data_IF_346343429515
#
_entry.id   IF_346343429515
#
_cell.length_a   1.000
_cell.length_b   1.000
_cell.length_c   1.000
_cell.angle_alpha   90.00
_cell.angle_beta   90.00
_cell.angle_gamma   90.00
#
_symmetry.space_group_name_H-M   'P 1'
#
loop_
_entity.id
_entity.type
_entity.pdbx_description
1 polymer ?
#
# COMPACT_ATOMS: atom_id res chain seq x y z
N UNK A 1 -0.26 -8.20 -10.89
CA UNK A 1 1.00 -6.80 -11.19
C UNK A 1 0.94 -6.69 -12.10
N UNK A 2 1.11 -7.35 -13.20
CA UNK A 2 0.75 -7.30 -14.69
C UNK A 2 0.58 -6.41 -15.18
N UNK A 3 -0.37 -5.86 -14.90
CA UNK A 3 -0.67 -4.41 -15.62
C UNK A 3 -0.91 -3.24 -14.71
N UNK A 4 -0.47 -3.49 -13.83
CA UNK A 4 -0.46 -2.44 -12.74
C UNK A 4 -0.11 -0.79 -13.09
N UNK A 5 0.99 -0.72 -14.06
CA UNK A 5 1.44 0.26 -14.29
C UNK A 5 0.61 0.69 -15.47
N UNK A 6 0.79 0.10 -16.64
CA UNK A 6 -0.71 0.40 -17.64
C UNK A 6 -1.64 1.28 -17.13
N UNK A 7 -2.17 0.52 -15.97
CA UNK A 7 -3.80 1.02 -15.08
C UNK A 7 -3.41 2.32 -14.64
N UNK A 8 -2.25 2.65 -13.75
CA UNK A 8 -1.89 3.37 -12.93
C UNK A 8 -1.39 5.22 -14.17
N UNK A 9 -0.81 4.99 -15.09
CA UNK A 9 -0.95 5.77 -16.02
C UNK A 9 -2.05 5.71 -17.02
N UNK A 10 -3.06 5.42 -17.01
CA UNK A 10 -4.59 5.60 -17.52
C UNK A 10 -5.23 6.47 -16.13
N UNK A 11 -5.15 5.96 -15.34
CA UNK A 11 -5.89 6.84 -13.89
C UNK A 11 -4.97 7.95 -13.61
N UNK A 12 -3.69 8.01 -13.75
CA UNK A 12 -2.94 9.29 -13.22
C UNK A 12 -3.67 10.68 -13.67
N UNK A 13 -4.20 10.86 -14.19
CA UNK A 13 -5.10 12.55 -14.97
C UNK A 13 -6.07 12.46 -13.96
N UNK A 14 -6.62 11.28 -13.34
CA UNK A 14 -7.85 11.64 -12.31
C UNK A 14 -7.70 11.11 -11.13
N UNK A 15 -6.69 10.98 -10.62
CA UNK A 15 -5.91 10.48 -8.67
C UNK A 15 -6.26 12.04 -8.12
N UNK A 16 -6.71 12.05 -7.01
CA UNK A 16 -6.68 12.91 -6.47
C UNK A 16 -5.32 13.02 -5.17
N UNK A 17 -5.86 11.41 -4.71
CA UNK A 17 -4.71 10.73 -3.81
C UNK A 17 -4.74 8.96 -3.92
N UNK A 18 -3.20 8.48 -3.28
CA UNK A 18 -2.69 7.05 -3.35
C UNK A 18 -2.90 6.91 -2.10
N UNK A 19 -4.18 5.94 -1.89
CA UNK A 19 -3.87 5.17 -0.75
C UNK A 19 -2.82 4.07 -0.29
N UNK A 20 -2.02 3.90 0.57
CA UNK A 20 -0.60 3.05 0.69
C UNK A 20 -1.38 1.64 1.59
N UNK A 21 -1.09 0.65 1.36
CA UNK A 21 -1.14 -0.55 2.65
C UNK A 21 -0.36 -1.45 2.09
N UNK A 22 -0.03 -2.19 2.78
CA UNK A 22 0.58 -3.76 2.62
C UNK A 22 -0.28 -4.78 2.15
N UNK A 23 0.02 -5.27 1.07
CA UNK A 23 -0.91 -6.17 0.28
C UNK A 23 -0.30 -7.55 -0.35
N UNK A 24 -1.67 -8.31 -0.06
CA UNK A 24 -0.74 -10.12 -0.35
C UNK A 24 -1.41 -10.81 -1.43
N UNK A 25 -1.52 -11.74 -1.55
CA UNK A 25 -2.28 -12.99 -2.14
C UNK A 25 -3.86 -13.00 -1.68
N UNK A 26 -4.69 -13.04 -2.59
CA UNK A 26 -5.75 -12.62 -2.59
C UNK A 26 -6.40 -14.10 -1.78
N UNK A 27 -5.78 -15.08 -1.88
CA UNK A 27 -6.00 -16.42 -1.78
C UNK A 27 -5.82 -16.66 0.06
N UNK A 28 -5.04 -16.04 0.58
CA UNK A 28 -4.99 -16.04 2.16
C UNK A 28 -5.56 -14.69 2.55
N UNK A 29 -6.22 -13.83 1.81
CA UNK A 29 -7.19 -13.18 2.87
C UNK A 29 -8.57 -14.03 3.25
N UNK A 30 -9.28 -13.56 4.23
CA UNK A 30 -10.39 -14.25 5.29
C UNK A 30 -11.19 -13.08 4.45
N UNK A 31 -12.41 -13.93 3.66
CA UNK A 31 -13.66 -13.22 3.17
C UNK A 31 -14.41 -12.72 3.65
N UNK A 32 -14.32 -13.47 5.12
CA UNK A 32 -15.54 -13.81 6.41
C UNK A 32 -14.85 -12.17 7.42
N UNK A 33 -14.05 -12.68 7.82
CA UNK A 33 -13.00 -11.74 8.66
C UNK A 33 -12.73 -10.71 8.58
N UNK A 34 -11.97 -10.00 6.91
CA UNK A 34 -11.30 -9.41 6.75
C UNK A 34 -10.17 -9.34 6.80
N UNK A 35 -9.47 -10.79 7.78
CA UNK A 35 -7.91 -10.94 7.97
C UNK A 35 -7.12 -10.91 6.57
N UNK A 36 -5.67 -10.57 6.74
CA UNK A 36 -4.75 -10.37 5.99
C UNK A 36 -5.15 -9.07 4.61
N UNK A 37 -6.38 -8.28 4.59
CA UNK A 37 -6.76 -7.45 4.05
C UNK A 37 -6.14 -6.89 3.43
N UNK A 38 -5.50 -6.14 4.55
CA UNK A 38 -5.09 -4.69 4.93
C UNK A 38 -3.57 -4.76 5.74
N UNK A 39 -2.31 -4.93 4.99
CA UNK A 39 -0.93 -5.21 6.44
C UNK A 39 -0.03 -3.65 6.60
N UNK A 40 0.37 -4.08 7.37
CA UNK A 40 1.03 -3.21 7.46
C UNK A 40 2.29 -2.78 6.15
N UNK A 41 2.40 -1.97 5.89
CA UNK A 41 3.39 -1.62 4.54
C UNK A 41 4.76 -1.73 4.59
N UNK A 42 5.66 -2.58 4.23
CA UNK A 42 6.68 -3.72 3.93
C UNK A 42 6.52 -5.34 4.66
N UNK A 43 5.41 -5.60 4.88
CA UNK A 43 4.68 -6.94 5.75
C UNK A 43 4.16 -7.45 4.23
N UNK A 44 3.93 -7.02 3.44
CA UNK A 44 3.48 -7.76 2.27
C UNK A 44 4.08 -8.01 1.12
N UNK A 45 3.12 -8.60 -0.11
CA UNK A 45 4.18 -8.97 -1.37
C UNK A 45 4.14 -8.26 -2.18
N UNK A 46 3.62 -7.54 -2.41
CA UNK A 46 3.11 -6.71 -3.91
C UNK A 46 3.58 -5.15 -3.90
N UNK A 47 3.23 -4.47 -2.62
CA UNK A 47 3.54 -3.17 -2.59
C UNK A 47 4.56 -2.34 -2.30
N UNK A 48 5.66 -3.09 -1.97
CA UNK A 48 6.90 -2.33 -2.45
C UNK A 48 7.29 -2.16 -4.40
N UNK A 49 6.85 -2.73 -4.90
CA UNK A 49 7.09 -3.00 -6.27
C UNK A 49 5.87 -2.01 -6.91
N UNK A 50 4.80 -1.87 -6.25
CA UNK A 50 3.75 -0.95 -6.64
C UNK A 50 3.98 0.47 -6.14
N UNK A 51 4.95 0.64 -4.79
CA UNK A 51 5.44 2.12 -4.41
C UNK A 51 6.31 2.57 -5.63
N UNK A 52 7.69 1.63 -5.78
CA UNK A 52 7.85 1.95 -6.87
C UNK A 52 7.80 2.51 -8.02
N UNK A 53 6.48 1.56 -8.64
CA UNK A 53 5.67 2.32 -10.26
C UNK A 53 5.48 3.72 -9.78
N UNK A 54 4.86 3.44 -8.35
CA UNK A 54 3.72 4.99 -8.22
C UNK A 54 5.02 6.04 -8.65
N UNK A 55 6.50 6.16 -7.47
CA UNK A 55 7.57 6.92 -7.73
C UNK A 55 8.10 7.32 -9.17
N UNK A 56 8.32 5.95 -9.76
CA UNK A 56 8.90 5.89 -11.42
C UNK A 56 7.39 6.76 -12.22
N UNK A 57 6.45 6.49 -11.86
CA UNK A 57 5.02 7.29 -12.40
C UNK A 57 5.21 8.65 -12.66
N UNK A 58 5.94 9.45 -11.94
CA UNK A 58 6.27 10.79 -11.24
C UNK A 58 4.56 11.59 -10.26
N UNK A 59 3.63 10.48 -9.99
CA UNK A 59 3.09 10.92 -9.18
C UNK A 59 3.47 11.87 -8.19
N UNK A 60 2.95 13.00 -7.99
CA UNK A 60 3.24 13.76 -7.45
C UNK A 60 1.99 14.71 -6.47
N UNK A 61 1.11 13.57 -6.06
CA UNK A 61 -0.39 14.06 -5.42
C UNK A 61 -0.05 13.51 -4.36
N UNK A 62 -1.11 13.56 -3.76
CA UNK A 62 -1.35 13.22 -1.90
C UNK A 62 -0.82 11.63 -1.64
N UNK A 63 -0.14 11.25 -0.91
CA UNK A 63 -0.12 9.90 -0.18
C UNK A 63 -0.47 9.95 0.80
N UNK A 64 -1.76 8.66 1.25
CA UNK A 64 -2.65 8.39 2.71
C UNK A 64 -1.97 6.89 2.74
N UNK A 65 -2.08 6.40 4.24
CA UNK A 65 -1.67 5.21 4.98
C UNK A 65 -3.19 4.78 5.14
N UNK A 66 -3.24 3.59 5.00
CA UNK A 66 -4.56 2.62 5.72
C UNK A 66 -4.02 2.23 7.04
N UNK A 67 -5.21 2.49 7.96
CA UNK A 67 -5.42 1.88 9.13
C UNK A 67 -6.61 0.95 8.88
N UNK A 68 -6.14 -0.40 8.88
CA UNK A 68 -7.23 -1.16 8.87
C UNK A 68 -7.40 -2.71 10.34
N UNK A 69 -7.47 -2.15 11.60
CA UNK A 69 -7.61 -3.40 12.86
C UNK A 69 -8.13 -2.66 14.01
N UNK A 70 -9.34 -2.71 14.03
CA UNK A 70 -10.36 -2.16 15.34
C UNK A 70 -9.72 -2.51 16.42
N UNK A 71 -8.61 -3.51 16.49
CA UNK A 71 -7.99 -3.79 18.26
C UNK A 71 -6.57 -3.13 18.07
N UNK A 72 -6.15 -2.68 16.96
CA UNK A 72 -4.61 -2.27 17.37
C UNK A 72 -4.73 -0.82 17.56
N UNK A 73 -3.96 -0.47 18.31
CA UNK A 73 -3.47 1.04 18.48
C UNK A 73 -2.77 1.67 17.17
N UNK A 74 -3.42 2.59 17.19
CA UNK A 74 -2.95 3.32 15.49
C UNK A 74 -2.06 3.96 15.45
N UNK A 75 -1.43 4.83 16.71
CA UNK A 75 -0.23 4.97 17.13
C UNK A 75 1.26 4.01 16.53
N UNK A 76 0.71 2.77 17.35
CA UNK A 76 1.55 1.98 16.76
C UNK A 76 1.69 1.57 15.29
N UNK A 77 0.59 0.81 14.69
CA UNK A 77 0.08 1.30 13.28
C UNK A 77 0.73 2.48 12.34
N UNK A 78 0.63 3.44 12.86
CA UNK A 78 1.37 4.63 11.70
C UNK A 78 2.87 3.86 12.32
N UNK A 79 3.55 3.99 13.42
CA UNK A 79 4.85 3.23 13.70
C UNK A 79 4.93 2.75 12.46
N UNK A 80 4.84 1.18 12.76
CA UNK A 80 4.91 0.02 11.77
C UNK A 80 4.87 0.37 10.20
N UNK A 81 3.93 1.23 9.61
CA UNK A 81 3.63 1.74 8.25
C UNK A 81 4.65 2.45 8.15
N UNK A 82 5.49 3.43 9.17
CA UNK A 82 6.72 4.57 8.18
C UNK A 82 7.64 3.63 8.31
N UNK A 83 8.09 2.67 8.98
CA UNK A 83 9.06 2.12 9.27
C UNK A 83 9.12 0.80 8.01
N UNK A 84 7.93 0.63 7.79
CA UNK A 84 8.04 -0.41 6.32
C UNK A 84 8.24 0.57 5.09
N UNK A 85 7.64 1.83 5.19
CA UNK A 85 7.77 2.72 3.99
C UNK A 85 8.86 3.21 3.87
N UNK A 86 9.91 3.58 5.28
CA UNK A 86 11.08 3.98 4.76
C UNK A 86 12.40 2.77 4.19
N UNK A 87 11.76 1.30 4.57
CA UNK A 87 12.77 -0.08 4.49
C UNK A 87 12.63 0.38 3.02
N UNK A 88 11.71 0.56 2.64
CA UNK A 88 11.21 0.39 0.74
C UNK A 88 11.80 1.21 0.33
N UNK A 89 11.70 3.02 0.93
CA UNK A 89 11.88 4.02 0.26
C UNK A 89 13.99 3.76 0.10
N UNK A 90 14.48 3.08 1.03
CA UNK A 90 16.20 2.92 1.32
C UNK A 90 16.64 2.48 0.48
N UNK A 91 15.59 1.37 -0.74
CA UNK A 91 16.63 0.12 -1.30
C UNK A 91 16.63 0.66 -2.77
#
# INVERSE_FOLDING_TARGET
>A
MDRFAEYLELMMPYLLCINLSGMTDKEIVDHKTLENKILPIGSGKYEAQMIRLVLESGYGGLIGLIDHMPSADSETRLRENLAGLNEILSR
#
